data_IF_098361348829
#
_entry.id   IF_098361348829
#
_cell.length_a   1.000
_cell.length_b   1.000
_cell.length_c   1.000
_cell.angle_alpha   90.00
_cell.angle_beta   90.00
_cell.angle_gamma   90.00
#
_symmetry.space_group_name_H-M   'P 1'
#
loop_
_entity.id
_entity.type
_entity.pdbx_description
1 polymer ?
#
# COMPACT_ATOMS: atom_id res chain seq x y z
N UNK A 1 35.65 -20.99 16.73
CA UNK A 1 35.74 -19.55 16.55
C UNK A 1 35.49 -18.88 15.11
N UNK A 2 36.26 -19.61 14.05
CA UNK A 2 35.88 -19.04 12.49
C UNK A 2 34.37 -19.29 12.17
N UNK A 3 33.43 -19.84 12.71
CA UNK A 3 32.33 -19.77 12.91
C UNK A 3 31.36 -18.67 13.22
N UNK A 4 32.00 -18.28 14.36
CA UNK A 4 31.23 -16.73 14.79
C UNK A 4 31.79 -15.29 13.50
N UNK A 5 32.57 -15.31 13.34
CA UNK A 5 33.60 -14.77 11.99
C UNK A 5 32.39 -14.63 10.70
N UNK A 6 32.19 -16.13 10.66
CA UNK A 6 31.48 -16.49 9.42
C UNK A 6 30.01 -15.66 9.46
N UNK A 7 29.16 -16.27 10.79
CA UNK A 7 27.76 -15.47 10.50
C UNK A 7 27.80 -13.60 10.94
N UNK A 8 28.77 -13.57 11.34
CA UNK A 8 29.01 -12.00 11.05
C UNK A 8 28.98 -11.12 10.08
N UNK A 9 29.97 -12.16 9.21
CA UNK A 9 30.10 -11.82 7.66
C UNK A 9 28.98 -11.84 6.80
N UNK A 10 27.94 -12.83 7.26
CA UNK A 10 26.30 -12.94 6.81
C UNK A 10 25.37 -12.06 7.63
N UNK A 11 25.72 -11.36 8.09
CA UNK A 11 24.98 -10.10 8.51
C UNK A 11 24.79 -8.72 6.96
N UNK A 12 23.64 -8.61 6.62
CA UNK A 12 23.39 -7.64 5.37
C UNK A 12 24.30 -6.22 5.72
N UNK A 13 24.85 -5.65 5.24
CA UNK A 13 25.04 -4.55 5.46
C UNK A 13 24.46 -3.15 5.49
N UNK A 14 24.43 -2.69 6.50
CA UNK A 14 24.25 -1.47 6.97
C UNK A 14 23.62 -0.92 5.48
N UNK A 15 22.20 -0.77 5.43
CA UNK A 15 21.60 0.23 3.69
C UNK A 15 22.11 1.56 4.22
N UNK A 16 22.17 1.54 2.91
CA UNK A 16 23.09 3.38 2.35
C UNK A 16 21.58 3.82 2.14
N UNK A 17 21.65 5.36 1.83
CA UNK A 17 20.32 5.64 1.21
C UNK A 17 20.23 5.75 -0.15
N UNK A 18 19.35 5.52 -0.59
CA UNK A 18 18.84 5.34 -2.20
C UNK A 18 17.33 6.05 -2.35
N UNK A 19 17.63 6.31 -3.70
CA UNK A 19 16.37 7.25 -4.43
C UNK A 19 15.91 6.47 -5.84
N UNK A 20 14.77 5.94 -5.36
CA UNK A 20 13.36 5.48 -6.38
C UNK A 20 13.02 6.59 -6.84
N UNK A 21 13.03 6.25 -8.36
CA UNK A 21 12.40 7.18 -9.46
C UNK A 21 10.73 6.77 -9.81
N UNK A 22 9.82 7.19 -10.12
CA UNK A 22 8.52 6.64 -10.20
C UNK A 22 8.72 5.81 -11.46
N UNK A 23 9.69 5.52 -12.33
CA UNK A 23 9.59 4.82 -13.92
C UNK A 23 10.65 3.76 -13.30
N UNK A 24 11.06 3.96 -12.25
CA UNK A 24 12.10 2.73 -11.30
C UNK A 24 10.86 1.60 -10.51
N UNK A 25 9.71 2.34 -10.15
CA UNK A 25 8.44 1.79 -9.37
C UNK A 25 8.30 0.35 -9.84
N UNK A 26 7.82 -0.77 -9.42
CA UNK A 26 7.01 -1.59 -9.85
C UNK A 26 6.05 -1.73 -9.78
N UNK A 27 5.01 -2.03 -10.87
CA UNK A 27 3.38 -2.38 -11.30
C UNK A 27 3.47 -3.14 -10.38
N UNK A 28 2.41 -3.34 -9.55
CA UNK A 28 1.64 -4.67 -9.03
C UNK A 28 0.28 -5.08 -9.83
N UNK A 29 0.58 -6.32 -9.98
CA UNK A 29 -0.90 -6.84 -10.74
C UNK A 29 -2.08 -6.83 -9.46
N UNK A 30 -2.94 -5.87 -9.33
CA UNK A 30 -4.12 -5.55 -8.62
C UNK A 30 -5.21 -5.16 -9.18
N UNK A 31 -6.36 -5.80 -8.74
CA UNK A 31 -7.24 -5.71 -9.39
C UNK A 31 -8.13 -4.16 -9.50
N UNK A 32 -8.97 -3.48 -10.13
CA UNK A 32 -9.19 -2.23 -10.03
C UNK A 32 -8.01 -0.90 -9.56
N UNK A 33 -7.13 -0.99 -9.96
CA UNK A 33 -6.25 -0.04 -9.45
C UNK A 33 -5.18 0.01 -10.39
N UNK A 34 -4.08 0.61 -10.59
CA UNK A 34 -2.98 1.43 -11.03
C UNK A 34 -1.88 0.93 -9.18
N UNK A 35 -1.49 0.22 -8.79
CA UNK A 35 -0.38 0.30 -7.78
C UNK A 35 1.12 -0.03 -7.99
N UNK A 36 1.46 0.77 -7.90
CA UNK A 36 3.26 1.00 -7.97
C UNK A 36 3.72 0.93 -6.82
N UNK A 37 4.86 -0.02 -6.38
CA UNK A 37 5.31 0.16 -5.58
C UNK A 37 7.11 0.26 -5.51
N UNK A 38 7.13 1.74 -4.82
CA UNK A 38 8.17 2.26 -5.01
C UNK A 38 9.55 1.67 -4.47
N UNK A 39 8.77 1.51 -2.85
CA UNK A 39 10.16 0.99 -1.69
C UNK A 39 9.41 -0.23 -0.94
N UNK A 40 10.35 -1.52 -0.92
CA UNK A 40 9.80 -2.46 -0.04
C UNK A 40 11.00 -2.90 0.37
N UNK A 41 11.01 -4.67 0.97
CA UNK A 41 12.44 -4.81 0.97
C UNK A 41 13.37 -5.37 -0.32
N UNK A 42 12.78 -5.53 -1.28
CA UNK A 42 12.95 -6.33 -2.33
C UNK A 42 13.67 -4.81 -3.21
N UNK A 43 13.26 -3.60 -2.53
CA UNK A 43 13.89 -2.30 -3.55
C UNK A 43 15.40 -2.22 -1.87
N UNK A 44 15.24 -2.96 -1.04
CA UNK A 44 16.20 -2.68 0.11
C UNK A 44 16.01 -1.62 0.85
N UNK A 45 14.45 -1.54 1.12
CA UNK A 45 14.44 -1.03 3.05
C UNK A 45 14.61 -2.40 3.87
N UNK A 46 13.96 -1.31 4.89
CA UNK A 46 14.26 -2.65 5.52
C UNK A 46 13.00 -2.89 6.65
N UNK A 47 12.41 -2.03 7.07
CA UNK A 47 10.91 -1.72 7.37
C UNK A 47 9.88 -0.91 7.14
N UNK A 48 9.73 -1.03 5.85
CA UNK A 48 9.03 -0.08 4.77
C UNK A 48 8.40 -0.81 3.38
N UNK A 49 7.34 -0.10 3.43
CA UNK A 49 6.69 -0.27 2.02
C UNK A 49 6.39 0.98 1.57
N UNK A 50 6.11 1.89 0.28
CA UNK A 50 5.61 2.35 0.18
C UNK A 50 4.89 2.26 -1.65
N UNK A 51 3.42 2.92 -1.78
CA UNK A 51 3.34 2.49 -2.97
C UNK A 51 2.50 4.11 -3.29
N UNK A 52 2.04 4.09 -4.93
CA UNK A 52 1.48 5.24 -5.84
C UNK A 52 0.13 4.25 -6.00
N UNK A 53 -1.04 4.41 -5.55
CA UNK A 53 -2.03 4.14 -6.14
C UNK A 53 -2.89 4.90 -6.99
N UNK A 54 -3.53 4.56 -8.03
CA UNK A 54 -4.53 5.34 -9.13
C UNK A 54 -5.64 4.40 -9.35
N UNK A 55 -6.88 5.27 -9.22
CA UNK A 55 -8.02 4.70 -9.22
C UNK A 55 -9.08 5.48 -9.90
N UNK A 56 -9.42 4.63 -10.84
CA UNK A 56 -10.36 5.47 -12.27
C UNK A 56 -11.51 5.74 -11.65
N UNK A 57 -12.41 6.84 -11.69
CA UNK A 57 -13.93 7.31 -11.30
C UNK A 57 -14.89 5.70 -11.58
N UNK A 58 -15.74 5.57 -10.57
CA UNK A 58 -16.47 4.41 -10.66
C UNK A 58 -17.67 4.91 -12.05
N UNK A 59 -17.58 3.80 -12.48
CA UNK A 59 -18.78 4.00 -14.07
C UNK A 59 -19.87 3.09 -13.72
N UNK A 60 -20.36 2.58 -12.20
CA UNK A 60 -21.47 1.65 -11.89
C UNK A 60 -21.22 0.47 -12.13
N UNK A 61 -19.99 -0.11 -12.35
CA UNK A 61 -19.85 -1.54 -12.67
C UNK A 61 -19.68 -2.18 -11.17
N UNK A 62 -19.16 -3.37 -11.10
CA UNK A 62 -19.24 -4.09 -9.81
C UNK A 62 -18.30 -3.96 -9.15
N UNK A 63 -18.68 -3.15 -8.58
CA UNK A 63 -17.58 -2.68 -6.61
C UNK A 63 -16.21 -3.78 -6.45
N UNK A 64 -15.02 -3.71 -6.18
CA UNK A 64 -14.47 -4.93 -5.63
C UNK A 64 -14.48 -4.95 -4.20
N UNK A 65 -13.79 -6.44 -4.08
CA UNK A 65 -13.90 -6.57 -2.93
C UNK A 65 -13.67 -5.92 -2.27
N UNK A 66 -13.49 -5.77 -0.36
CA UNK A 66 -12.72 -5.48 0.77
C UNK A 66 -11.48 -6.75 0.56
N UNK A 67 -10.76 -5.99 0.84
CA UNK A 67 -8.81 -6.74 1.54
C UNK A 67 -8.61 -6.07 2.57
N UNK A 68 -7.95 -7.04 3.46
CA UNK A 68 -7.07 -6.36 4.62
C UNK A 68 -5.71 -7.03 4.74
N UNK A 69 -4.57 -6.32 5.54
CA UNK A 69 -3.62 -6.72 5.82
C UNK A 69 -3.26 -7.45 7.04
N UNK A 70 -3.17 -8.80 6.94
CA UNK A 70 -2.77 -9.13 8.00
C UNK A 70 -1.98 -8.80 9.29
N UNK A 71 -0.81 -8.37 8.68
CA UNK A 71 0.48 -8.11 9.09
C UNK A 71 1.50 -6.43 9.34
N UNK A 72 0.29 -5.87 8.96
CA UNK A 72 0.56 -4.03 8.92
C UNK A 72 -0.48 -3.42 9.33
N UNK A 73 -0.33 -2.48 9.70
CA UNK A 73 -1.00 -1.51 9.38
C UNK A 73 -1.02 -0.49 7.84
N UNK A 74 -1.58 0.52 6.91
CA UNK A 74 -1.59 0.93 6.29
C UNK A 74 -2.04 2.45 6.73
N UNK A 75 -1.12 3.73 5.90
CA UNK A 75 -1.18 4.84 5.64
C UNK A 75 -1.56 5.43 4.89
N UNK A 76 -2.92 6.06 4.54
CA UNK A 76 -2.87 6.23 2.95
C UNK A 76 -3.36 8.13 3.21
N UNK A 77 -2.24 8.52 2.72
CA UNK A 77 -2.38 10.08 1.99
C UNK A 77 -2.97 10.63 0.53
N UNK A 78 -3.90 10.80 0.91
CA UNK A 78 -4.69 11.74 -0.80
C UNK A 78 -4.12 12.67 -1.01
N UNK A 79 -3.31 12.03 -2.71
CA UNK A 79 -2.67 13.36 -2.84
C UNK A 79 -3.64 14.19 -3.75
N UNK A 80 -4.42 13.02 -4.86
CA UNK A 80 -5.59 14.02 -6.00
C UNK A 80 -6.21 13.16 -5.78
N UNK A 81 -7.84 14.27 -5.76
CA UNK A 81 -8.90 13.49 -5.97
C UNK A 81 -10.00 13.37 -4.90
N UNK A 82 -10.94 12.72 -4.95
CA UNK A 82 -12.12 12.59 -3.79
C UNK A 82 -12.44 11.08 -4.08
N UNK A 83 -12.92 10.44 -2.79
CA UNK A 83 -13.36 9.06 -3.07
C UNK A 83 -13.65 8.69 -1.45
N UNK A 84 -13.83 7.49 -0.98
CA UNK A 84 -14.47 6.70 -0.18
C UNK A 84 -14.11 5.74 -0.08
N UNK A 85 -12.99 5.75 1.74
CA UNK A 85 -12.75 4.35 2.41
C UNK A 85 -14.16 3.71 2.87
N UNK A 86 -14.79 2.44 2.77
CA UNK A 86 -15.76 1.93 3.45
C UNK A 86 -15.14 0.63 4.22
N UNK A 87 -15.56 0.54 5.37
CA UNK A 87 -14.90 -0.68 6.59
C UNK A 87 -16.57 -1.20 6.37
N UNK A 88 -16.39 -2.62 7.41
CA UNK A 88 -17.76 -3.59 7.44
C UNK A 88 -18.50 -2.34 8.27
N UNK A 89 -18.42 -1.46 8.93
CA UNK A 89 -18.56 -0.45 10.32
C UNK A 89 -19.39 0.26 9.82
N UNK A 90 -18.53 1.60 8.82
CA UNK A 90 -18.41 2.79 8.51
C UNK A 90 -17.83 3.21 6.76
N UNK A 91 -18.19 4.20 6.46
CA UNK A 91 -17.69 5.21 5.40
C UNK A 91 -16.75 6.38 5.77
N UNK A 92 -15.51 6.63 5.55
CA UNK A 92 -15.17 7.71 5.26
C UNK A 92 -14.81 8.54 4.02
N UNK A 93 -15.18 9.53 3.81
CA UNK A 93 -14.51 10.65 2.40
C UNK A 93 -13.77 11.03 2.84
N UNK A 94 -13.10 10.74 1.72
CA UNK A 94 -11.58 11.35 1.23
C UNK A 94 -11.72 12.00 0.62
N UNK A 95 -10.68 13.06 1.10
CA UNK A 95 -10.35 14.75 -0.27
C UNK A 95 -9.06 14.81 0.25
N UNK A 96 -8.61 15.43 -1.27
CA UNK A 96 -6.80 16.21 -1.03
C UNK A 96 -6.66 16.45 0.36
N UNK A 97 -5.25 15.76 0.55
CA UNK A 97 -4.63 16.00 1.70
C UNK A 97 -4.92 15.41 2.83
N UNK A 98 -6.16 14.69 2.74
CA UNK A 98 -6.39 13.50 3.83
C UNK A 98 -5.72 12.46 4.61
N UNK A 99 -5.62 12.27 5.43
CA UNK A 99 -4.70 10.76 6.22
C UNK A 99 -5.88 9.77 6.57
N UNK A 100 -5.73 8.32 5.61
CA UNK A 100 -6.68 7.49 6.43
C UNK A 100 -5.85 6.43 7.14
N UNK A 101 -6.14 5.89 8.33
CA UNK A 101 -5.09 4.68 8.65
C UNK A 101 -6.67 3.47 9.14
N UNK A 102 -5.61 2.20 8.52
CA UNK A 102 -6.21 1.19 8.53
C UNK A 102 -5.59 0.48 9.56
N UNK A 103 -6.09 -0.20 10.28
CA UNK A 103 -5.08 -1.14 11.26
C UNK A 103 -5.01 -2.03 10.55
N UNK A 104 -4.26 -2.92 11.19
CA UNK A 104 -3.88 -4.42 10.57
C UNK A 104 -5.20 -5.08 10.52
N UNK A 105 -5.70 -6.23 9.94
CA UNK A 105 -6.76 -6.89 9.94
C UNK A 105 -8.02 -6.69 9.53
N UNK A 106 -8.47 -5.35 9.40
CA UNK A 106 -9.24 -4.39 9.14
C UNK A 106 -9.97 -4.24 7.79
N UNK A 107 -11.01 -4.93 7.15
CA UNK A 107 -11.42 -4.96 5.78
C UNK A 107 -11.68 -3.49 5.50
N UNK A 108 -11.45 -3.15 4.19
CA UNK A 108 -11.46 -2.13 3.56
C UNK A 108 -11.39 -1.92 2.47
N UNK A 109 -12.26 -0.96 1.37
CA UNK A 109 -12.16 -0.82 0.08
C UNK A 109 -12.17 1.04 0.05
N UNK A 110 -11.55 1.34 -0.78
CA UNK A 110 -11.96 2.55 -1.44
C UNK A 110 -11.88 2.63 -2.67
N UNK A 111 -12.67 3.50 -2.73
CA UNK A 111 -13.67 3.94 -4.51
C UNK A 111 -13.29 5.19 -4.28
N UNK A 112 -13.11 5.84 -5.83
CA UNK A 112 -13.17 6.51 -6.57
C UNK A 112 -14.87 7.43 -6.99
N UNK A 113 -15.24 8.30 -6.18
CA UNK A 113 -16.54 8.91 -6.09
C UNK A 113 -16.47 10.14 -6.76
N UNK A 114 -15.38 10.85 -7.08
CA UNK A 114 -15.25 11.87 -8.26
C UNK A 114 -15.23 11.80 -9.58
N UNK A 115 -14.90 12.67 -10.17
CA UNK A 115 -14.95 12.75 -11.73
C UNK A 115 -13.40 12.61 -12.61
N UNK A 116 -12.50 12.73 -11.65
CA UNK A 116 -10.86 12.83 -12.13
C UNK A 116 -10.27 11.53 -11.12
N UNK A 117 -9.06 11.40 -11.61
CA UNK A 117 -8.30 10.28 -10.82
C UNK A 117 -8.21 10.38 -9.45
N UNK A 118 -8.15 9.00 -8.62
CA UNK A 118 -8.05 9.57 -7.58
C UNK A 118 -6.62 8.63 -7.23
N UNK A 119 -5.57 9.36 -6.41
CA UNK A 119 -4.14 9.32 -5.90
C UNK A 119 -3.98 9.05 -4.59
N UNK A 120 -3.45 8.47 -4.39
CA UNK A 120 -2.90 7.87 -3.04
C UNK A 120 -1.72 7.71 -2.76
N UNK A 121 -1.14 7.77 -1.93
CA UNK A 121 -0.11 7.46 -1.39
C UNK A 121 0.27 6.81 -0.31
N UNK A 122 0.25 5.16 -0.36
CA UNK A 122 0.06 4.31 0.87
C UNK A 122 1.23 3.57 1.17
N UNK A 123 1.23 4.05 2.30
CA UNK A 123 2.36 3.64 3.25
C UNK A 123 1.96 2.42 3.91
N UNK A 124 3.45 1.72 4.58
CA UNK A 124 3.20 0.47 5.31
C UNK A 124 4.92 0.08 6.08
N UNK A 125 4.21 0.70 7.50
CA UNK A 125 5.50 -0.01 7.77
C UNK A 125 6.15 -1.55 8.15
N UNK A 126 6.34 -1.95 7.07
CA UNK A 126 6.50 -3.55 7.19
C UNK A 126 7.43 -3.45 5.60
N UNK A 127 8.79 -4.02 5.40
CA UNK A 127 9.48 -4.50 3.99
C UNK A 127 7.99 -5.50 3.55
N UNK A 128 7.47 -6.31 3.68
CA UNK A 128 6.63 -7.12 3.22
C UNK A 128 5.01 -7.19 3.58
N UNK A 129 4.82 -6.58 2.29
CA UNK A 129 3.19 -6.08 2.59
C UNK A 129 2.49 -7.48 2.60
N UNK A 130 1.50 -7.83 3.23
CA UNK A 130 0.85 -9.35 3.00
C UNK A 130 -0.75 -8.41 2.26
N UNK A 131 -1.37 -9.12 1.76
CA UNK A 131 -2.62 -9.17 1.53
C UNK A 131 -4.19 -9.94 1.03
N UNK A 132 -5.49 -10.08 1.96
CA UNK A 132 -5.84 -10.93 1.41
C UNK A 132 -7.71 -10.57 1.28
N UNK A 133 -7.95 -11.18 -0.03
CA UNK A 133 -8.85 -10.28 -0.23
C UNK A 133 -10.48 -10.99 0.51
N UNK A 134 -11.48 -10.26 0.83
CA UNK A 134 -12.65 -10.78 1.64
C UNK A 134 -13.46 -11.69 0.29
N UNK A 135 -13.54 -12.63 0.58
CA UNK A 135 -14.24 -13.57 -0.22
C UNK A 135 -15.68 -13.54 -0.01
N UNK A 136 -16.58 -13.28 0.83
CA UNK A 136 -17.70 -12.62 1.10
C UNK A 136 -18.30 -13.77 1.69
N UNK A 137 -17.97 -14.72 2.24
CA UNK A 137 -18.28 -16.41 2.96
C UNK A 137 -18.57 -15.98 4.68
#
# INVERSE_FOLDING_TARGET
>A
MVVWQHWIDLKKEPSLAFKVTEQEAVQLDLPGRISKEFVSGKSGAENISLRLVEIQPTTGEAVRSMHFHPNTEECIYVLEGSGITETPTASYSLNEGDVFVVPPMEKHRTTNTGSSVLKLLCFFPTDEVKIENDTGV
#
